data_IF_587688408436
#
_entry.id   IF_587688408436
#
_cell.length_a   1.000
_cell.length_b   1.000
_cell.length_c   1.000
_cell.angle_alpha   90.00
_cell.angle_beta   90.00
_cell.angle_gamma   90.00
#
_symmetry.space_group_name_H-M   'P 1'
#
loop_
_entity.id
_entity.type
_entity.pdbx_description
1 polymer ?
#
# COMPACT_ATOMS: atom_id res chain seq x y z
N UNK A 1 2.07 -16.49 -12.90
CA UNK A 1 2.20 -14.54 -12.73
C UNK A 1 2.09 -14.26 -10.81
N UNK A 2 3.03 -14.42 -10.76
CA UNK A 2 3.03 -13.28 -9.10
C UNK A 2 4.04 -12.29 -8.63
N UNK A 3 3.46 -11.68 -7.66
CA UNK A 3 4.32 -10.91 -6.80
C UNK A 3 5.43 -11.50 -5.76
N UNK A 4 6.57 -11.47 -4.94
CA UNK A 4 6.49 -11.36 -3.57
C UNK A 4 5.60 -11.01 -2.72
N UNK A 5 5.02 -10.25 -2.93
CA UNK A 5 3.55 -9.74 -1.94
C UNK A 5 2.99 -10.47 -1.55
N UNK A 6 2.49 -10.79 -3.41
CA UNK A 6 1.27 -12.10 -2.99
C UNK A 6 1.86 -13.79 -2.29
N UNK A 7 2.34 -13.99 -2.28
CA UNK A 7 3.48 -15.14 -1.44
C UNK A 7 3.12 -14.86 -0.07
N UNK A 8 3.74 -14.30 0.76
CA UNK A 8 3.53 -14.10 1.77
C UNK A 8 2.37 -13.63 2.67
N UNK A 9 1.48 -12.67 1.66
CA UNK A 9 -0.07 -12.39 2.24
C UNK A 9 -1.32 -13.44 1.56
N UNK A 10 -0.38 -14.28 1.04
CA UNK A 10 -1.35 -15.78 1.58
C UNK A 10 -1.69 -16.17 3.03
N UNK A 11 -0.87 -16.45 3.73
CA UNK A 11 -1.11 -16.55 5.42
C UNK A 11 -1.44 -15.48 6.02
N UNK A 12 -2.01 -14.05 5.50
CA UNK A 12 -2.35 -12.70 6.21
C UNK A 12 -3.43 -12.86 6.78
N UNK A 13 -3.52 -13.27 8.13
CA UNK A 13 -4.72 -12.90 8.47
C UNK A 13 -5.53 -11.26 9.30
N UNK A 14 -5.91 -10.90 8.53
CA UNK A 14 -6.45 -9.54 9.14
C UNK A 14 -6.97 -9.59 10.26
N UNK A 15 -6.70 -9.11 11.43
CA UNK A 15 -7.41 -8.58 12.47
C UNK A 15 -8.13 -7.55 12.65
N UNK A 16 -9.32 -7.87 12.85
CA UNK A 16 -10.76 -6.49 12.53
C UNK A 16 -10.47 -5.62 14.18
N UNK A 17 -9.89 -6.40 15.02
CA UNK A 17 -9.42 -5.36 16.38
C UNK A 17 -8.49 -4.23 16.28
N UNK A 18 -7.97 -4.49 14.96
CA UNK A 18 -7.00 -2.90 14.17
C UNK A 18 -8.20 -1.93 14.32
N UNK A 19 -9.46 -1.74 13.93
CA UNK A 19 -10.32 -0.89 13.85
C UNK A 19 -10.54 -0.42 15.15
N UNK A 20 -10.89 -1.23 16.34
CA UNK A 20 -10.87 -0.37 17.31
C UNK A 20 -9.68 0.45 17.94
N UNK A 21 -8.72 0.60 17.59
CA UNK A 21 -7.77 1.45 17.68
C UNK A 21 -8.05 2.71 17.00
N UNK A 22 -8.50 2.87 15.89
CA UNK A 22 -8.98 3.78 14.84
C UNK A 22 -10.08 4.91 15.62
N UNK A 23 -9.55 6.33 15.31
CA UNK A 23 -11.09 6.74 15.89
C UNK A 23 -12.32 7.53 14.84
N UNK A 24 -12.06 6.21 13.59
CA UNK A 24 -12.72 6.16 12.40
C UNK A 24 -12.75 4.98 11.77
N UNK A 25 -13.71 4.64 11.03
CA UNK A 25 -13.84 3.54 10.32
C UNK A 25 -13.46 3.11 9.00
N UNK A 26 -13.57 4.22 8.14
CA UNK A 26 -12.86 4.66 7.47
C UNK A 26 -11.91 5.85 6.98
N UNK A 27 -11.14 5.26 5.99
CA UNK A 27 -9.98 6.25 6.23
C UNK A 27 -8.83 6.00 4.64
N UNK A 28 -7.99 6.40 4.46
CA UNK A 28 -6.70 6.77 3.88
C UNK A 28 -5.61 6.60 4.78
N UNK A 29 -4.94 5.51 4.50
CA UNK A 29 -3.20 5.50 4.95
C UNK A 29 -2.35 6.33 3.92
N UNK A 30 -1.76 7.46 4.44
CA UNK A 30 -1.01 8.26 4.10
C UNK A 30 0.57 7.89 4.92
N UNK A 31 1.55 7.36 4.24
CA UNK A 31 2.88 6.92 4.49
C UNK A 31 3.99 7.87 3.43
N UNK A 32 4.91 8.57 4.26
CA UNK A 32 5.48 9.53 3.78
C UNK A 32 7.06 8.84 2.81
N UNK A 33 7.42 9.60 2.01
CA UNK A 33 8.78 8.96 0.94
C UNK A 33 9.73 8.99 2.00
N UNK A 34 11.13 7.79 1.53
CA UNK A 34 12.17 8.10 2.17
C UNK A 34 13.18 9.11 1.59
N UNK A 35 12.73 10.41 2.04
CA UNK A 35 13.76 11.26 1.03
C UNK A 35 15.15 11.58 1.60
N UNK A 36 15.43 10.65 2.21
CA UNK A 36 16.82 10.72 3.03
C UNK A 36 17.85 9.65 2.50
N UNK A 37 16.65 8.86 1.51
CA UNK A 37 17.72 7.73 0.58
C UNK A 37 18.87 8.47 -0.45
N UNK A 38 20.00 7.99 -0.14
CA UNK A 38 20.87 8.27 -1.46
C UNK A 38 20.27 8.45 -2.87
N UNK A 39 19.04 7.83 -3.65
CA UNK A 39 18.41 7.68 -4.58
C UNK A 39 17.14 8.70 -4.38
N UNK A 40 17.13 9.80 -3.80
CA UNK A 40 16.00 10.88 -4.29
C UNK A 40 16.97 12.09 -4.00
N UNK A 41 17.98 12.09 -4.26
CA UNK A 41 18.73 13.39 -4.26
C UNK A 41 17.72 14.54 -4.72
N UNK A 42 17.61 15.92 -3.84
CA UNK A 42 16.97 17.28 -4.25
C UNK A 42 15.68 17.14 -4.36
N UNK A 43 15.08 15.89 -3.84
CA UNK A 43 13.45 16.32 -4.05
C UNK A 43 13.03 16.62 -2.67
N UNK A 44 11.62 17.43 -2.53
CA UNK A 44 10.84 17.43 -1.42
C UNK A 44 9.85 16.39 -1.31
N UNK A 45 9.40 16.00 -0.47
CA UNK A 45 8.25 15.42 0.00
C UNK A 45 7.00 16.35 -0.28
N UNK A 46 5.99 15.18 -1.19
CA UNK A 46 4.51 16.25 -1.42
C UNK A 46 3.41 15.80 -0.46
N UNK A 47 4.20 15.17 0.87
CA UNK A 47 3.33 14.93 1.88
C UNK A 47 2.35 16.12 2.45
N UNK A 48 2.65 17.24 2.95
CA UNK A 48 2.90 18.30 3.36
C UNK A 48 1.23 18.77 2.69
N UNK A 49 1.67 18.96 1.49
CA UNK A 49 0.28 19.12 0.44
C UNK A 49 -0.50 18.09 0.16
N UNK A 50 -0.42 17.04 0.29
CA UNK A 50 -1.44 16.41 0.13
C UNK A 50 -1.93 16.20 1.21
N UNK A 51 -1.57 16.09 2.44
CA UNK A 51 -2.50 16.11 3.78
C UNK A 51 -3.47 17.29 4.04
N UNK A 52 -3.15 18.49 3.22
CA UNK A 52 -3.75 19.27 3.14
C UNK A 52 -5.29 19.33 2.17
N UNK A 53 -4.60 18.76 1.01
CA UNK A 53 -5.54 18.43 0.11
C UNK A 53 -7.31 17.35 0.68
N UNK A 54 -6.13 16.57 1.23
CA UNK A 54 -7.32 15.12 1.76
C UNK A 54 -7.65 15.74 2.94
N UNK A 55 -7.52 16.84 3.66
CA UNK A 55 -8.28 17.17 4.88
C UNK A 55 -9.15 17.98 4.23
N UNK A 56 -9.16 18.96 3.30
CA UNK A 56 -10.00 19.65 2.72
C UNK A 56 -10.90 19.27 2.03
N UNK A 57 -10.51 17.76 1.29
CA UNK A 57 -11.97 17.05 0.91
C UNK A 57 -12.82 15.99 1.56
N UNK A 58 -11.80 16.39 2.99
CA UNK A 58 -13.21 15.58 4.07
C UNK A 58 -12.55 14.10 4.66
N UNK A 59 -11.42 13.65 3.78
CA UNK A 59 -10.92 12.08 4.34
C UNK A 59 -10.35 12.09 5.92
N UNK A 60 -10.69 10.98 6.10
CA UNK A 60 -10.31 10.87 7.63
C UNK A 60 -8.64 10.18 7.19
N UNK A 61 -7.59 10.55 7.76
CA UNK A 61 -5.90 10.67 7.74
C UNK A 61 -5.61 8.98 8.43
N UNK A 62 -4.89 8.18 8.16
CA UNK A 62 -4.46 7.65 8.92
C UNK A 62 -3.23 8.02 8.45
N UNK A 63 -2.24 8.57 9.30
CA UNK A 63 -0.99 9.11 8.93
C UNK A 63 0.43 7.68 9.54
N UNK A 64 0.84 7.74 9.01
CA UNK A 64 2.19 6.70 9.25
C UNK A 64 3.66 7.42 9.04
N UNK A 65 4.21 8.53 10.14
CA UNK A 65 5.46 8.74 9.59
C UNK A 65 6.24 8.03 9.55
N UNK A 66 7.44 8.48 8.71
CA UNK A 66 8.66 7.17 9.10
C UNK A 66 9.68 7.78 9.63
N UNK A 67 9.71 9.52 10.00
CA UNK A 67 11.04 9.92 10.66
C UNK A 67 9.86 10.84 11.86
N UNK A 68 10.50 10.99 12.79
CA UNK A 68 10.08 12.04 13.60
C UNK A 68 9.82 13.62 13.30
N UNK A 69 10.68 13.75 12.51
CA UNK A 69 10.43 14.93 11.43
C UNK A 69 8.86 14.87 10.35
N UNK A 70 8.37 14.05 10.18
CA UNK A 70 7.45 13.93 9.71
C UNK A 70 6.37 14.08 10.27
N UNK A 71 6.17 14.02 11.55
CA UNK A 71 5.02 14.52 12.26
C UNK A 71 4.66 15.78 11.79
N UNK A 72 5.26 16.83 12.01
CA UNK A 72 5.10 18.10 11.29
C UNK A 72 4.39 18.18 10.58
N UNK A 73 4.34 17.73 9.75
CA UNK A 73 3.66 17.23 8.54
C UNK A 73 1.81 17.51 8.99
N UNK A 74 1.72 16.72 9.76
CA UNK A 74 0.93 16.92 10.46
C UNK A 74 -0.52 18.02 11.20
N UNK A 75 0.37 19.19 11.02
CA UNK A 75 0.40 20.35 12.00
C UNK A 75 -0.93 21.41 11.08
N UNK A 76 -1.71 21.42 11.96
CA UNK A 76 -3.03 22.27 11.48
C UNK A 76 -4.07 21.09 10.82
N UNK A 77 -4.03 20.03 10.17
CA UNK A 77 -4.74 19.26 9.66
C UNK A 77 -5.84 18.54 11.14
N UNK A 78 -7.01 18.16 10.78
CA UNK A 78 -7.86 18.36 11.62
C UNK A 78 -8.53 16.57 11.42
N UNK A 79 -8.49 15.99 10.40
CA UNK A 79 -9.03 14.49 10.25
C UNK A 79 -8.23 13.55 10.16
N UNK A 80 -6.75 14.30 10.97
CA UNK A 80 -5.73 13.36 10.91
C UNK A 80 -5.26 12.54 12.25
N UNK A 81 -5.14 11.25 12.30
CA UNK A 81 -4.27 10.09 13.61
C UNK A 81 -3.37 9.64 12.93
N UNK A 82 -2.49 9.81 14.00
CA UNK A 82 -0.87 9.24 13.87
C UNK A 82 -0.93 8.46 15.15
N UNK A 83 -1.26 7.52 15.29
CA UNK A 83 -0.91 5.93 16.44
C UNK A 83 0.69 6.65 17.25
N UNK A 84 0.49 5.98 18.66
CA UNK A 84 1.36 6.52 19.24
C UNK A 84 2.33 5.32 18.71
N UNK A 85 2.25 3.98 18.98
CA UNK A 85 2.78 2.94 18.91
C UNK A 85 2.52 2.49 17.26
N UNK A 86 3.79 1.47 17.04
CA UNK A 86 3.70 0.73 15.81
C UNK A 86 1.94 0.03 15.88
N UNK A 87 2.02 0.16 14.60
CA UNK A 87 0.76 -0.56 14.04
C UNK A 87 1.25 -1.80 12.99
N UNK A 88 0.42 -3.01 12.69
CA UNK A 88 0.46 -3.99 11.66
C UNK A 88 0.16 -2.82 10.63
N UNK A 89 1.02 -2.62 9.72
CA UNK A 89 0.96 -2.64 8.67
C UNK A 89 0.23 -3.54 7.12
N UNK A 90 0.03 -4.73 7.38
CA UNK A 90 -0.76 -5.32 6.88
C UNK A 90 -2.37 -5.09 7.01
N UNK A 91 -2.63 -4.69 8.12
CA UNK A 91 -4.25 -4.86 8.99
C UNK A 91 -4.27 -2.76 8.48
N UNK A 92 -3.29 -2.19 8.60
CA UNK A 92 -3.86 -0.84 7.89
C UNK A 92 -4.11 -0.81 6.46
N UNK A 93 -3.43 -1.37 5.49
CA UNK A 93 -3.49 -1.48 4.09
C UNK A 93 -5.23 -2.09 3.89
N UNK A 94 -5.32 -3.41 4.45
CA UNK A 94 -6.29 -4.27 4.68
C UNK A 94 -7.86 -3.78 4.79
N UNK A 95 -7.58 -2.60 5.83
CA UNK A 95 -9.10 -1.91 5.95
C UNK A 95 -9.25 -0.54 5.54
N UNK A 96 -8.37 -0.10 4.40
CA UNK A 96 -8.12 1.12 4.44
C UNK A 96 -9.08 1.65 3.17
N UNK A 97 -9.47 2.39 3.36
CA UNK A 97 -10.31 2.82 1.92
C UNK A 97 -9.25 3.27 0.42
N UNK A 98 -7.74 3.87 0.84
CA UNK A 98 -6.84 3.73 -0.09
C UNK A 98 -5.62 3.80 0.40
N UNK A 99 -4.60 3.75 -0.03
CA UNK A 99 -3.36 3.53 0.53
C UNK A 99 -2.36 4.64 -0.45
N UNK A 100 -1.82 6.02 0.04
CA UNK A 100 -1.30 6.30 -0.13
C UNK A 100 0.15 6.49 0.20
N UNK A 101 1.33 6.46 -0.99
CA UNK A 101 2.81 6.01 -0.22
C UNK A 101 3.51 6.36 -1.28
N UNK A 102 4.73 7.16 -0.11
CA UNK A 102 6.16 6.95 -1.06
C UNK A 102 7.06 5.35 -0.64
N UNK A 103 6.06 4.23 0.05
CA UNK A 103 7.11 3.24 0.60
C UNK A 103 6.91 1.98 -0.58
N UNK A 104 7.78 1.39 -1.43
CA UNK A 104 7.22 1.00 -2.72
C UNK A 104 6.77 -0.53 -1.91
N UNK A 105 6.99 -1.30 -0.55
CA UNK A 105 6.74 -2.25 -0.02
C UNK A 105 4.84 -2.31 0.08
N UNK A 106 4.91 -1.11 1.03
CA UNK A 106 3.24 -0.84 1.54
C UNK A 106 2.43 -0.75 -0.01
N UNK A 107 2.60 -0.52 -1.06
CA UNK A 107 2.19 0.33 -2.05
C UNK A 107 1.94 -1.31 -3.01
N UNK A 108 2.71 -1.94 -3.21
CA UNK A 108 2.54 -3.25 -3.57
C UNK A 108 1.59 -4.11 -2.84
N UNK A 109 1.99 -4.29 -1.61
CA UNK A 109 0.96 -4.99 -0.19
C UNK A 109 -0.67 -4.55 -1.20
N UNK A 110 -0.79 -3.36 -0.88
CA UNK A 110 -2.27 -2.64 -0.90
C UNK A 110 -2.63 -3.16 -2.19
N UNK A 111 -1.56 -2.69 -3.33
CA UNK A 111 -1.72 -3.23 -4.96
C UNK A 111 -2.61 -5.15 -4.78
N UNK A 112 -1.91 -5.94 -4.01
CA UNK A 112 -2.03 -7.21 -4.04
C UNK A 112 -2.89 -7.72 -3.43
N UNK A 113 -3.82 -6.80 -2.40
CA UNK A 113 -4.80 -7.36 -1.76
C UNK A 113 -5.86 -6.61 -2.28
N UNK A 114 -5.83 -5.59 -3.71
CA UNK A 114 -6.94 -5.30 -4.59
C UNK A 114 -7.58 -3.88 -3.77
N UNK A 115 -6.89 -2.90 -2.81
CA UNK A 115 -7.19 -1.87 -2.43
C UNK A 115 -6.27 -0.84 -3.44
N UNK A 116 -7.28 0.49 -3.54
CA UNK A 116 -6.78 1.21 -4.35
C UNK A 116 -5.45 1.71 -3.49
N UNK A 117 -4.31 1.96 -4.40
CA UNK A 117 -2.95 1.93 -4.20
C UNK A 117 -2.59 3.16 -5.20
N UNK A 118 -2.09 3.96 -4.31
CA UNK A 118 -1.39 5.26 -4.98
C UNK A 118 0.12 4.81 -4.64
N UNK A 119 0.96 5.34 -5.35
CA UNK A 119 2.20 5.05 -5.76
C UNK A 119 2.73 6.61 -5.54
N UNK A 120 3.15 7.11 -4.93
CA UNK A 120 4.28 8.69 -5.14
C UNK A 120 6.14 8.25 -4.64
N UNK A 121 6.42 7.45 -5.16
CA UNK A 121 8.13 6.76 -5.07
C UNK A 121 8.95 8.21 -5.40
N UNK A 122 9.86 8.39 -4.70
CA UNK A 122 10.66 9.92 -5.03
C UNK A 122 11.72 9.61 -5.96
N UNK A 123 11.53 8.12 -6.14
CA UNK A 123 13.11 8.18 -6.90
C UNK A 123 13.00 8.35 -8.55
N UNK A 124 14.28 8.16 -9.11
CA UNK A 124 13.60 8.80 -10.10
C UNK A 124 13.41 8.24 -11.40
N UNK A 125 13.28 6.39 -10.94
CA UNK A 125 12.88 5.97 -12.01
C UNK A 125 11.94 4.43 -10.88
N UNK A 126 10.51 4.13 -11.20
CA UNK A 126 10.18 3.54 -10.53
C UNK A 126 10.79 1.81 -10.75
N UNK A 127 10.85 0.70 -9.68
CA UNK A 127 10.68 -0.21 -9.97
C UNK A 127 10.28 -1.11 -10.61
N UNK A 128 11.03 -2.08 -11.49
CA UNK A 128 10.30 -3.18 -12.52
C UNK A 128 9.34 -3.54 -12.21
N UNK A 129 8.71 -4.11 -10.48
CA UNK A 129 7.99 -4.47 -10.02
C UNK A 129 6.60 -3.01 -9.85
N UNK A 130 6.59 -2.12 -9.36
CA UNK A 130 6.44 -1.07 -8.98
C UNK A 130 5.52 -0.75 -10.69
N UNK A 131 6.40 -0.53 -11.93
CA UNK A 131 5.79 -0.57 -13.22
C UNK A 131 5.09 -1.60 -13.95
N UNK A 132 4.97 -3.04 -13.14
CA UNK A 132 4.32 -3.73 -13.45
C UNK A 132 2.77 -3.94 -13.08
N UNK A 133 3.19 -3.66 -11.89
CA UNK A 133 1.88 -3.26 -11.21
C UNK A 133 0.72 -2.00 -12.07
N UNK A 134 1.81 -0.93 -12.02
CA UNK A 134 1.01 0.20 -13.00
C UNK A 134 0.43 0.35 -13.91
N UNK A 135 1.64 -0.38 -14.77
CA UNK A 135 0.80 -1.02 -16.37
C UNK A 135 -0.78 -2.19 -16.04
N UNK A 136 -0.52 -3.08 -15.23
CA UNK A 136 -1.84 -4.21 -14.80
C UNK A 136 -2.71 -3.52 -14.33
N UNK A 137 -2.72 -1.92 -14.51
CA UNK A 137 -3.42 -0.83 -13.38
C UNK A 137 -3.97 -1.44 -12.37
N UNK A 138 -3.73 -1.81 -11.32
CA UNK A 138 -3.51 -2.27 -9.66
C UNK A 138 -3.11 -1.16 -8.94
N UNK A 139 -2.47 -0.19 -9.36
CA UNK A 139 -1.34 0.95 -8.90
C UNK A 139 -1.35 2.08 -9.58
N UNK A 140 -1.65 2.96 -9.07
CA UNK A 140 -1.80 4.65 -9.86
C UNK A 140 -0.27 5.16 -9.23
N UNK A 141 0.67 5.66 -10.14
CA UNK A 141 1.53 6.26 -9.72
C UNK A 141 1.74 7.73 -10.43
N UNK A 142 1.51 8.54 -8.95
CA UNK A 142 1.97 10.19 -9.48
C UNK A 142 2.32 10.69 -8.40
N UNK A 143 3.81 11.77 -8.45
CA UNK A 143 3.65 13.06 -7.44
C UNK A 143 3.24 14.18 -8.11
N UNK A 144 2.52 14.33 -8.70
CA UNK A 144 1.16 15.68 -8.69
C UNK A 144 -0.29 15.49 -7.78
N UNK A 145 -0.44 16.03 -6.49
CA UNK A 145 -1.16 16.07 -5.66
C UNK A 145 -2.52 16.29 -6.56
N UNK A 146 -2.82 16.97 -6.95
CA UNK A 146 -4.00 17.15 -8.20
C UNK A 146 -4.46 15.69 -8.79
N UNK A 147 -3.40 15.21 -9.40
CA UNK A 147 -4.02 13.82 -10.53
C UNK A 147 -3.87 13.19 -9.07
N UNK A 148 -3.25 12.81 -8.09
CA UNK A 148 -3.81 12.30 -6.71
C UNK A 148 -4.86 12.32 -6.16
N UNK A 149 -5.46 13.31 -6.34
CA UNK A 149 -6.93 13.42 -5.59
C UNK A 149 -7.96 13.42 -6.57
N UNK A 150 -7.69 13.94 -7.74
CA UNK A 150 -8.61 13.20 -8.97
C UNK A 150 -8.98 11.70 -9.05
N UNK A 151 -7.49 11.19 -8.91
CA UNK A 151 -7.37 9.52 -8.95
C UNK A 151 -8.67 8.90 -7.96
N UNK A 152 -8.51 9.32 -6.20
CA UNK A 152 -9.24 8.97 -5.24
C UNK A 152 -10.77 9.34 -5.31
N UNK A 153 -10.76 10.46 -6.03
CA UNK A 153 -12.39 11.18 -6.33
C UNK A 153 -13.01 10.07 -7.32
N UNK A 154 -12.14 9.26 -8.48
CA UNK A 154 -12.92 8.51 -9.12
C UNK A 154 -12.94 6.88 -8.41
N UNK A 155 -12.06 6.60 -7.76
CA UNK A 155 -12.20 5.24 -6.84
C UNK A 155 -13.15 5.55 -5.32
N UNK A 156 -13.77 6.55 -5.30
CA UNK A 156 -14.41 7.06 -4.07
C UNK A 156 -15.77 5.86 -4.25
N UNK A 157 -16.44 6.00 -5.66
CA UNK A 157 -17.41 5.37 -5.69
C UNK A 157 -17.22 3.75 -5.72
N UNK A 158 -15.97 2.97 -5.66
CA UNK A 158 -15.51 1.70 -5.74
C UNK A 158 -14.93 1.34 -4.82
N UNK A 159 -14.97 2.52 -3.37
CA UNK A 159 -14.18 1.99 -2.19
C UNK A 159 -14.86 0.76 -1.45
N UNK A 160 -16.31 0.56 -1.66
CA UNK A 160 -16.92 -0.60 -1.08
C UNK A 160 -17.04 -1.84 -2.05
N UNK A 161 -16.01 -1.77 -2.88
CA UNK A 161 -16.10 -2.51 -4.20
C UNK A 161 -14.63 -3.41 -3.88
N UNK A 162 -13.81 -2.43 -3.81
CA UNK A 162 -12.67 -2.50 -3.27
C UNK A 162 -12.08 -3.29 -1.92
N UNK A 163 -13.24 -2.45 -0.85
CA UNK A 163 -13.10 -3.45 0.83
C UNK A 163 -13.29 -5.01 0.35
N UNK A 164 -14.44 -5.40 -0.65
CA UNK A 164 -14.60 -6.67 -0.57
C UNK A 164 -13.65 -7.37 -1.57
N UNK A 165 -13.24 -6.87 -2.26
CA UNK A 165 -12.05 -6.68 -3.02
C UNK A 165 -10.74 -7.39 -2.24
N UNK A 166 -10.57 -6.86 -1.20
CA UNK A 166 -9.23 -7.27 -0.04
C UNK A 166 -9.39 -8.77 0.23
N UNK A 167 -10.75 -9.01 0.50
CA UNK A 167 -11.09 -10.82 0.28
C UNK A 167 -10.65 -11.38 -0.74
N UNK A 168 -11.32 -10.97 -1.96
CA UNK A 168 -10.83 -11.64 -3.40
C UNK A 168 -9.03 -11.63 -3.70
N UNK A 169 -8.36 -10.31 -3.08
CA UNK A 169 -7.27 -10.49 -3.29
C UNK A 169 -6.09 -11.69 -2.43
N UNK A 170 -7.16 -11.61 -1.08
CA UNK A 170 -6.12 -12.70 -0.34
C UNK A 170 -6.44 -14.10 -0.97
N UNK A 171 -7.58 -14.57 -1.71
CA UNK A 171 -7.62 -15.55 -2.36
C UNK A 171 -6.76 -15.97 -3.37
N UNK A 172 -6.37 -14.73 -4.26
CA UNK A 172 -5.30 -14.52 -5.12
C UNK A 172 -4.37 -15.17 -4.59
N UNK A 173 -3.72 -14.63 -3.65
CA UNK A 173 -2.18 -14.98 -2.89
C UNK A 173 -2.28 -16.13 -2.67
N UNK A 174 -3.29 -16.41 -2.11
CA UNK A 174 -3.30 -18.49 -1.77
C UNK A 174 -3.35 -19.30 -3.31
N UNK A 175 -4.13 -18.66 -4.15
CA UNK A 175 -3.72 -19.32 -5.76
C UNK A 175 -2.07 -18.94 -5.81
N UNK A 176 -1.67 -17.91 -6.22
CA UNK A 176 0.05 -17.72 -6.56
C UNK A 176 0.98 -18.45 -5.33
N UNK A 177 0.65 -18.43 -4.16
CA UNK A 177 1.46 -19.26 -3.41
C UNK A 177 1.23 -20.78 -3.68
N UNK A 178 0.11 -21.29 -3.75
CA UNK A 178 0.45 -22.73 -4.28
C UNK A 178 1.17 -23.08 -5.76
N UNK A 179 0.50 -22.51 -6.13
CA UNK A 179 1.08 -22.63 -7.75
C UNK A 179 2.66 -22.24 -7.57
N UNK A 180 3.46 -21.49 -6.67
CA UNK A 180 4.82 -21.49 -6.63
C UNK A 180 5.20 -22.46 -5.76
N UNK A 181 4.43 -23.35 -4.77
CA UNK A 181 4.90 -24.40 -4.25
C UNK A 181 5.21 -25.53 -4.69
N UNK A 182 3.86 -25.67 -5.57
CA UNK A 182 4.01 -26.73 -6.46
C UNK A 182 4.73 -27.18 -7.72
N UNK A 183 5.08 -25.51 -8.07
CA UNK A 183 6.56 -25.85 -9.31
C UNK A 183 7.88 -26.18 -8.35
N UNK A 184 7.79 -25.81 -7.05
CA UNK A 184 8.82 -26.06 -6.26
C UNK A 184 9.49 -27.83 -5.89
N UNK A 185 8.29 -27.98 -5.69
CA UNK A 185 7.77 -29.53 -5.37
C UNK A 185 8.24 -30.58 -6.95
N UNK A 186 7.24 -29.73 -8.21
CA UNK A 186 8.06 -30.58 -8.94
C UNK A 186 9.69 -30.76 -9.19
N UNK A 187 9.96 -29.46 -8.84
CA UNK A 187 11.62 -29.50 -9.18
C UNK A 187 12.09 -30.31 -7.95
N UNK A 188 12.44 -29.71 -7.01
CA UNK A 188 12.66 -31.00 -6.12
C UNK A 188 13.00 -32.61 -6.66
N UNK A 189 11.43 -33.22 -7.25
CA UNK A 189 11.03 -34.32 -6.98
C UNK A 189 11.87 -34.51 -8.46
N UNK A 190 12.11 -34.25 -9.16
CA UNK A 190 12.58 -33.80 -10.77
C UNK A 190 14.34 -34.24 -10.37
N UNK A 191 14.98 -33.03 -9.47
CA UNK A 191 15.94 -33.81 -9.29
C UNK A 191 16.40 -34.48 -8.43
N UNK A 192 15.51 -34.81 -7.43
CA UNK A 192 16.22 -35.94 -6.39
C UNK A 192 15.80 -37.44 -7.01
N UNK A 193 15.28 -37.74 -8.45
CA UNK A 193 15.34 -38.62 -9.40
C UNK A 193 16.62 -38.69 -10.69
N UNK A 194 16.99 -37.30 -10.55
CA UNK A 194 18.49 -37.69 -11.45
C UNK A 194 19.82 -38.17 -10.67
N UNK A 195 19.63 -37.83 -9.32
CA UNK A 195 20.63 -38.25 -8.79
C UNK A 195 20.89 -39.68 -8.35
N UNK A 196 19.98 -40.49 -8.66
CA UNK A 196 19.10 -42.31 -8.78
C UNK A 196 19.71 -42.78 -10.11
#
# INVERSE_FOLDING_TARGET
NGYKEDFYLADNQPDSAFLDKLPFEHYVVVRPENIKASYVEGRQSIVPELLKELDAAGYNILFLPRYESDRDYAQGIKNIYMPKEAVNGLDACYYADAILTGAGTMAREAACLGVPSVSFFAGAHLLSVDQSLVDAGKMFFSRDVAQIMQYLEHAKDSFFEYRAGGIAGLERCKQVQQEILDVLEQQIRAYLKSQN
#
